data_IF_800885957783
#
_entry.id   IF_800885957783
#
_cell.length_a   1.000
_cell.length_b   1.000
_cell.length_c   1.000
_cell.angle_alpha   90.00
_cell.angle_beta   90.00
_cell.angle_gamma   90.00
#
_symmetry.space_group_name_H-M   'P 1'
#
loop_
_entity.id
_entity.type
_entity.pdbx_description
1 polymer ?
#
# COMPACT_ATOMS: atom_id res chain seq x y z
N UNK A 1 11.90 7.37 -8.50
CA UNK A 1 12.47 8.48 -8.68
C UNK A 1 13.78 9.23 -9.27
N UNK A 2 15.02 8.43 -8.94
CA UNK A 2 16.60 8.62 -9.65
C UNK A 2 16.37 8.47 -10.65
N UNK A 3 16.32 9.07 -12.21
CA UNK A 3 15.97 9.13 -13.04
C UNK A 3 17.88 8.04 -13.71
N UNK A 4 18.51 8.31 -13.34
CA UNK A 4 19.75 7.53 -13.63
C UNK A 4 19.92 6.34 -12.81
N UNK A 5 19.02 5.83 -11.96
CA UNK A 5 18.91 4.52 -11.75
C UNK A 5 17.81 3.55 -11.84
N UNK A 6 16.43 4.18 -12.86
CA UNK A 6 15.57 3.91 -13.56
C UNK A 6 16.19 3.48 -14.73
N UNK A 7 16.46 4.41 -15.65
CA UNK A 7 17.12 4.02 -16.64
C UNK A 7 18.64 2.73 -16.85
N UNK A 8 19.35 2.64 -15.56
CA UNK A 8 20.81 1.54 -15.50
C UNK A 8 19.87 0.26 -14.89
N UNK A 9 18.10 0.26 -14.45
CA UNK A 9 17.76 -0.87 -14.20
C UNK A 9 16.77 -1.46 -15.19
N UNK A 10 17.34 -0.65 -16.94
CA UNK A 10 16.30 -1.17 -17.57
C UNK A 10 14.60 -0.62 -17.51
N UNK A 11 14.30 0.59 -16.74
CA UNK A 11 13.13 0.92 -16.72
C UNK A 11 12.64 1.43 -18.11
N UNK A 12 13.10 1.64 -18.86
CA UNK A 12 13.05 2.71 -20.06
C UNK A 12 12.42 1.45 -21.48
N UNK A 13 13.37 0.20 -21.53
CA UNK A 13 12.72 -0.51 -22.01
C UNK A 13 11.38 -1.12 -21.61
N UNK A 14 11.22 -1.54 -20.10
CA UNK A 14 9.80 -2.02 -19.62
C UNK A 14 8.81 -1.04 -20.08
N UNK A 15 9.02 0.46 -19.98
CA UNK A 15 7.80 1.37 -20.61
C UNK A 15 7.98 1.43 -21.76
N UNK A 16 8.57 0.98 -22.88
CA UNK A 16 8.48 0.90 -24.31
C UNK A 16 7.11 -0.14 -24.56
N UNK A 17 7.59 -1.71 -23.79
CA UNK A 17 7.30 -2.42 -24.08
C UNK A 17 5.72 -3.02 -23.57
N UNK A 18 5.53 -2.51 -22.05
CA UNK A 18 4.56 -2.81 -20.96
C UNK A 18 3.92 -1.14 -21.13
N UNK A 19 3.76 0.09 -21.32
CA UNK A 19 3.52 1.28 -21.12
C UNK A 19 3.89 1.52 -19.65
N UNK A 20 2.64 2.59 -19.69
CA UNK A 20 2.71 3.50 -18.37
C UNK A 20 2.65 2.76 -16.78
N UNK A 21 2.40 1.41 -16.89
CA UNK A 21 2.49 0.54 -15.85
C UNK A 21 3.87 0.74 -15.25
N UNK A 22 4.68 0.76 -15.87
CA UNK A 22 6.36 0.82 -15.46
C UNK A 22 7.07 2.42 -15.39
N UNK A 23 6.15 3.57 -16.05
CA UNK A 23 6.19 4.77 -15.84
C UNK A 23 5.84 5.51 -14.21
N UNK A 24 6.86 6.16 -13.94
CA UNK A 24 7.26 6.25 -12.33
C UNK A 24 6.27 7.39 -12.19
N UNK A 25 6.03 7.91 -13.21
CA UNK A 25 4.83 9.34 -13.22
C UNK A 25 3.89 8.86 -13.00
N UNK A 26 3.59 7.89 -14.20
CA UNK A 26 1.95 7.02 -14.54
C UNK A 26 1.34 5.87 -14.28
N UNK A 27 2.29 5.25 -13.78
CA UNK A 27 1.59 4.04 -12.89
C UNK A 27 0.20 3.93 -12.19
N UNK A 28 -0.77 3.09 -12.22
CA UNK A 28 -1.70 3.38 -11.22
C UNK A 28 -1.37 3.71 -9.64
N UNK A 29 -0.32 3.39 -9.43
CA UNK A 29 -0.34 3.93 -7.99
C UNK A 29 0.28 5.38 -8.14
N UNK A 30 1.42 6.04 -8.81
CA UNK A 30 1.57 6.97 -9.04
C UNK A 30 0.05 7.84 -8.68
N UNK A 31 -0.70 7.53 -10.04
CA UNK A 31 -1.63 8.34 -10.55
C UNK A 31 -3.11 8.72 -9.12
N UNK A 32 -3.31 6.98 -8.45
CA UNK A 32 -3.98 7.47 -6.87
C UNK A 32 -3.07 8.32 -6.32
N UNK A 33 -2.24 8.22 -5.78
CA UNK A 33 -1.72 9.14 -4.92
C UNK A 33 -1.67 10.43 -5.60
N UNK A 34 -0.98 11.15 -6.69
CA UNK A 34 -1.63 12.13 -7.52
C UNK A 34 -3.03 12.80 -6.96
N UNK A 35 -4.06 11.75 -7.08
CA UNK A 35 -5.34 12.29 -6.94
C UNK A 35 -6.08 12.23 -5.77
N UNK A 36 -5.19 11.35 -4.66
CA UNK A 36 -6.00 11.15 -3.11
C UNK A 36 -5.15 11.81 -1.88
N UNK A 37 -3.89 12.04 -2.64
CA UNK A 37 -2.61 12.69 -1.50
C UNK A 37 -3.20 13.70 -0.12
N UNK A 38 -3.92 14.82 -1.17
CA UNK A 38 -4.62 15.89 -0.33
C UNK A 38 -5.56 15.43 0.43
N UNK A 39 -6.18 14.09 0.62
CA UNK A 39 -7.47 14.25 1.27
C UNK A 39 -7.08 13.38 2.87
N UNK A 40 -5.82 13.52 2.90
CA UNK A 40 -5.34 12.46 4.37
C UNK A 40 -4.69 13.91 4.99
N UNK A 41 -5.62 14.09 6.10
CA UNK A 41 -5.38 15.19 6.82
C UNK A 41 -5.37 14.67 8.30
N UNK A 42 -5.56 13.15 9.01
CA UNK A 42 -5.52 12.50 9.68
C UNK A 42 -4.83 11.68 9.43
N UNK A 43 -4.38 10.39 10.57
CA UNK A 43 -4.41 9.37 11.00
C UNK A 43 -5.35 8.17 10.27
N UNK A 44 -6.53 8.39 10.54
CA UNK A 44 -7.45 7.35 10.00
C UNK A 44 -7.62 7.92 8.69
N UNK A 45 -7.64 8.91 8.00
CA UNK A 45 -7.40 9.53 6.39
C UNK A 45 -6.09 8.39 5.60
N UNK A 46 -5.11 8.79 6.62
CA UNK A 46 -3.89 8.35 6.40
C UNK A 46 -4.30 6.16 6.17
N UNK A 47 -4.45 6.09 7.05
CA UNK A 47 -4.78 4.70 7.23
C UNK A 47 -5.77 3.72 6.12
N UNK A 48 -6.81 5.10 5.80
CA UNK A 48 -7.86 4.98 4.39
C UNK A 48 -7.13 5.00 3.18
N UNK A 49 -6.29 5.97 2.92
CA UNK A 49 -5.69 5.88 2.02
C UNK A 49 -4.32 4.75 1.62
N UNK A 50 -3.82 4.11 2.59
CA UNK A 50 -2.93 3.29 2.42
C UNK A 50 -3.44 2.03 2.57
N UNK A 51 -4.87 1.37 2.57
CA UNK A 51 -5.54 0.49 2.45
C UNK A 51 -6.35 0.44 1.36
N UNK A 52 -6.33 1.54 1.06
CA UNK A 52 -7.44 1.59 -0.43
C UNK A 52 -6.90 0.69 -1.90
N UNK A 53 -8.14 0.10 -1.83
CA UNK A 53 -8.12 -0.83 -3.08
C UNK A 53 -9.78 -0.76 -3.53
N UNK A 54 -9.84 -0.06 -4.34
CA UNK A 54 -11.32 -0.09 -5.07
C UNK A 54 -11.30 -0.34 -6.66
N UNK A 55 -10.68 -1.88 -6.92
CA UNK A 55 -9.94 -1.81 -8.36
C UNK A 55 -10.90 -2.42 -9.27
N UNK A 56 -12.37 -2.42 -8.64
CA UNK A 56 -13.22 -2.99 -9.38
C UNK A 56 -14.36 -1.57 -9.68
N UNK A 57 -14.43 -0.33 -9.80
CA UNK A 57 -15.17 0.90 -9.80
C UNK A 57 -13.81 1.76 -10.51
N UNK A 58 -12.71 1.82 -9.25
CA UNK A 58 -11.71 2.63 -10.46
C UNK A 58 -11.08 2.28 -11.23
N UNK A 59 -11.24 3.39 -12.35
CA UNK A 59 -10.94 3.55 -13.66
C UNK A 59 -9.35 3.65 -13.52
N UNK A 60 -8.46 4.05 -12.72
CA UNK A 60 -7.40 4.07 -12.45
C UNK A 60 -6.40 2.77 -12.46
N UNK A 61 -7.33 1.99 -11.54
CA UNK A 61 -7.22 0.04 -11.86
C UNK A 61 -7.12 -0.49 -12.61
N UNK A 62 -7.84 -0.24 -14.16
CA UNK A 62 -8.17 -0.82 -15.51
C UNK A 62 -6.77 -1.00 -15.79
N UNK A 63 -6.71 -2.03 -16.41
CA UNK A 63 -5.83 -2.80 -17.11
C UNK A 63 -6.27 -3.05 -18.54
N UNK A 64 -6.17 -2.09 -19.68
CA UNK A 64 -6.58 -2.27 -21.24
C UNK A 64 -5.68 -3.79 -21.99
N UNK A 65 -4.75 -3.97 -21.14
CA UNK A 65 -4.32 -5.47 -21.92
C UNK A 65 -4.75 -6.84 -20.44
N UNK A 66 -5.22 -6.43 -19.93
CA UNK A 66 -6.03 -7.67 -18.93
C UNK A 66 -7.05 -8.32 -19.27
N UNK A 67 -7.74 -8.91 -19.25
CA UNK A 67 -9.07 -9.61 -19.14
C UNK A 67 -9.29 -10.37 -18.03
N UNK A 68 -10.16 -9.74 -16.95
CA UNK A 68 -11.10 -8.80 -17.04
C UNK A 68 -10.42 -7.43 -16.70
N UNK A 69 -10.15 -6.66 -17.53
CA UNK A 69 -9.84 -4.92 -17.48
C UNK A 69 -9.73 -4.70 -16.09
N UNK A 70 -10.83 -4.59 -15.11
CA UNK A 70 -10.14 -4.00 -13.82
C UNK A 70 -8.99 -5.52 -13.11
N UNK A 71 -8.03 -4.95 -12.36
CA UNK A 71 -7.26 -5.80 -11.77
C UNK A 71 -6.64 -5.48 -10.44
N UNK A 72 -6.52 -6.21 -9.36
CA UNK A 72 -6.78 -5.94 -8.01
C UNK A 72 -5.13 -5.40 -7.76
N UNK A 73 -4.22 -5.70 -8.41
CA UNK A 73 -2.68 -5.41 -8.43
C UNK A 73 -2.55 -3.71 -8.55
N UNK A 74 -3.46 -2.88 -9.59
CA UNK A 74 -3.67 -1.74 -9.52
C UNK A 74 -4.08 -0.48 -8.66
N UNK A 75 -3.90 -0.75 -7.27
CA UNK A 75 -3.86 -0.02 -5.88
C UNK A 75 -3.13 0.06 -5.07
N UNK A 76 -3.25 1.13 -4.15
CA UNK A 76 -2.66 1.64 -3.41
C UNK A 76 -2.03 -0.12 -2.38
N UNK A 77 -2.84 -0.91 -1.54
CA UNK A 77 -2.94 -1.78 -1.09
C UNK A 77 -3.33 -2.89 -2.42
N UNK A 78 -2.70 -3.62 -3.11
CA UNK A 78 -2.74 -4.60 -4.74
C UNK A 78 -3.55 -5.93 -3.54
N UNK A 79 -4.51 -6.25 -4.36
CA UNK A 79 -5.21 -7.66 -3.43
C UNK A 79 -5.24 -8.87 -5.20
N UNK A 80 -4.42 -9.34 -5.57
CA UNK A 80 -3.63 -10.17 -6.27
C UNK A 80 -4.62 -11.68 -6.44
N UNK A 81 -5.33 -11.54 -5.10
CA UNK A 81 -5.94 -12.92 -4.26
C UNK A 81 -7.36 -12.74 -5.54
N UNK A 82 -7.71 -11.78 -5.46
CA UNK A 82 -9.27 -11.21 -5.99
C UNK A 82 -9.06 -11.29 -7.50
N UNK A 83 -8.07 -11.34 -8.38
CA UNK A 83 -8.11 -11.48 -9.97
C UNK A 83 -8.63 -12.60 -10.09
N UNK A 84 -9.30 -13.52 -11.41
CA UNK A 84 -9.80 -14.23 -11.48
C UNK A 84 -9.02 -15.58 -11.83
N UNK A 85 -8.98 -16.53 -11.29
CA UNK A 85 -8.04 -17.57 -11.57
C UNK A 85 -7.30 -18.25 -12.72
N UNK A 86 -7.94 -17.97 -13.86
CA UNK A 86 -7.40 -17.88 -14.76
C UNK A 86 -6.34 -16.62 -15.81
N UNK A 87 -6.48 -15.31 -14.93
CA UNK A 87 -5.71 -14.57 -15.34
C UNK A 87 -4.60 -14.46 -14.18
N UNK A 88 -4.63 -13.29 -13.83
CA UNK A 88 -3.35 -12.65 -13.39
C UNK A 88 -3.54 -12.96 -11.64
N UNK A 89 -4.11 -14.29 -10.94
CA UNK A 89 -4.35 -14.57 -9.74
C UNK A 89 -3.06 -14.76 -9.27
N UNK A 90 -2.44 -14.23 -7.60
CA UNK A 90 -1.60 -14.65 -7.07
C UNK A 90 -1.99 -14.76 -5.62
N UNK A 91 -1.34 -15.44 -4.71
CA UNK A 91 -1.15 -15.17 -3.39
C UNK A 91 -0.23 -13.81 -3.05
N UNK A 92 -0.34 -12.56 -3.21
CA UNK A 92 0.44 -11.41 -3.02
C UNK A 92 -0.93 -10.47 -3.03
N UNK A 93 -0.15 -9.27 -2.37
CA UNK A 93 -0.85 -8.24 -2.02
C UNK A 93 -0.21 -6.96 -0.74
N UNK A 94 -0.76 -6.65 -0.51
CA UNK A 94 -0.38 -5.56 0.29
C UNK A 94 -1.45 -6.14 2.08
N UNK A 95 0.01 -6.55 2.83
CA UNK A 95 0.15 -7.14 4.10
C UNK A 95 -0.39 -6.69 5.15
N UNK A 96 0.59 -5.45 5.40
CA UNK A 96 0.47 -4.43 6.21
C UNK A 96 0.70 -3.14 5.73
N UNK A 97 0.36 -1.87 6.98
CA UNK A 97 0.77 -0.64 6.93
C UNK A 97 0.71 -0.19 8.01
N UNK A 98 1.92 0.76 8.16
CA UNK A 98 2.38 1.52 9.42
C UNK A 98 2.53 2.80 8.83
N UNK A 99 2.04 3.24 9.94
CA UNK A 99 2.00 4.87 10.41
C UNK A 99 2.25 5.19 11.51
N UNK A 100 2.80 6.18 11.47
CA UNK A 100 3.68 7.52 12.39
C UNK A 100 3.68 8.53 12.60
N UNK A 101 3.00 9.59 13.77
CA UNK A 101 2.86 11.16 13.78
C UNK A 101 3.74 11.31 14.24
N UNK A 102 4.31 12.64 13.69
CA UNK A 102 5.28 13.35 14.97
C UNK A 102 4.66 13.37 16.25
N UNK A 103 3.46 14.02 16.72
CA UNK A 103 2.88 14.02 18.17
C UNK A 103 2.75 12.65 18.30
N UNK A 104 2.71 11.68 17.99
CA UNK A 104 2.67 10.19 18.75
C UNK A 104 4.27 10.03 18.94
N UNK A 105 4.74 10.37 18.52
CA UNK A 105 5.99 10.27 18.35
C UNK A 105 6.66 11.42 19.61
N UNK A 106 6.59 12.42 19.82
CA UNK A 106 6.66 13.35 20.67
C UNK A 106 6.24 13.26 21.66
N UNK A 107 5.01 12.98 22.08
CA UNK A 107 3.78 12.20 23.76
C UNK A 107 4.92 11.64 24.12
N UNK A 108 5.21 10.18 23.42
CA UNK A 108 5.64 9.30 24.10
C UNK A 108 7.43 9.47 24.50
N UNK A 109 8.01 10.21 24.19
CA UNK A 109 9.40 10.71 24.74
C UNK A 109 9.44 11.76 25.72
N UNK A 110 8.50 12.57 25.94
CA UNK A 110 8.76 13.69 27.12
C UNK A 110 7.38 14.61 27.45
N UNK A 111 7.42 14.84 28.29
CA UNK A 111 6.05 15.74 29.57
C UNK A 111 6.41 16.89 28.79
N UNK A 112 5.22 17.21 28.48
CA UNK A 112 5.04 18.52 27.94
C UNK A 112 5.18 18.41 25.95
N UNK A 113 3.73 18.92 25.98
CA UNK A 113 3.59 19.29 24.48
C UNK A 113 3.62 20.53 23.39
N UNK A 114 4.87 20.99 22.63
CA UNK A 114 4.19 22.04 21.65
C UNK A 114 3.68 21.73 20.51
N UNK A 115 2.86 22.08 19.87
CA UNK A 115 2.84 22.37 18.23
C UNK A 115 2.68 21.67 17.26
N UNK A 116 1.87 21.20 16.43
CA UNK A 116 1.34 21.42 14.92
C UNK A 116 1.85 21.36 14.25
N UNK A 117 2.13 20.25 13.63
CA UNK A 117 2.40 19.99 11.83
C UNK A 117 2.94 18.69 11.28
N UNK A 118 1.16 17.64 11.30
CA UNK A 118 1.53 17.07 10.49
C UNK A 118 2.43 16.91 9.54
N UNK A 119 3.47 15.92 9.62
CA UNK A 119 4.65 15.60 8.57
C UNK A 119 4.20 13.88 8.28
N UNK A 120 3.86 13.48 7.54
CA UNK A 120 3.24 12.38 6.94
C UNK A 120 4.63 12.08 6.55
N UNK A 121 5.93 11.69 7.39
CA UNK A 121 7.03 11.02 6.98
C UNK A 121 7.23 9.42 6.78
N UNK A 122 7.47 8.80 5.77
CA UNK A 122 7.82 7.60 5.80
C UNK A 122 8.85 7.34 6.18
N UNK A 123 8.95 7.78 7.67
CA UNK A 123 10.52 7.09 8.29
C UNK A 123 10.36 6.74 9.52
N UNK A 124 10.86 5.27 9.27
CA UNK A 124 10.47 4.77 10.65
C UNK A 124 12.00 5.25 10.68
N UNK A 125 12.33 6.11 11.87
CA UNK A 125 13.74 6.12 11.97
C UNK A 125 13.76 5.23 12.97
N UNK A 126 15.47 5.24 13.44
CA UNK A 126 16.29 4.24 13.91
C UNK A 126 15.87 3.79 15.03
N UNK A 127 14.63 4.56 15.89
CA UNK A 127 14.42 4.92 17.24
C UNK A 127 12.81 4.73 17.56
N UNK A 128 12.23 4.29 16.20
CA UNK A 128 10.90 3.83 16.12
C UNK A 128 10.99 2.53 16.53
N UNK A 129 12.54 1.46 16.15
CA UNK A 129 12.19 0.09 16.51
C UNK A 129 12.84 -0.04 17.72
N UNK A 130 12.93 0.57 18.32
CA UNK A 130 13.46 0.31 19.96
C UNK A 130 12.12 0.34 21.33
N UNK A 131 10.85 1.02 20.66
CA UNK A 131 10.22 0.70 21.04
C UNK A 131 8.47 0.49 20.46
N UNK A 132 8.70 -0.34 19.31
CA UNK A 132 7.46 -0.72 18.86
C UNK A 132 6.04 -0.55 18.58
N UNK A 133 5.80 1.07 18.82
CA UNK A 133 4.40 1.22 18.26
C UNK A 133 4.52 1.18 16.82
N UNK A 134 3.56 0.73 16.49
CA UNK A 134 3.02 0.45 15.04
C UNK A 134 1.72 0.79 14.52
N UNK A 135 0.85 1.45 13.99
CA UNK A 135 -0.58 0.74 13.83
C UNK A 135 -0.57 -0.28 12.62
N UNK A 136 -0.55 -1.55 12.62
CA UNK A 136 -0.89 -2.65 12.00
C UNK A 136 -2.25 -3.04 11.85
N UNK A 137 -2.69 -2.95 10.26
CA UNK A 137 -4.03 -3.33 10.15
C UNK A 137 -3.84 -4.59 8.62
N UNK A 138 -4.82 -5.70 9.18
CA UNK A 138 -4.78 -6.65 8.06
C UNK A 138 -5.79 -6.84 7.99
N UNK A 139 -6.09 -7.29 6.27
CA UNK A 139 -7.68 -7.38 5.76
C UNK A 139 -8.26 -8.46 5.24
N UNK A 140 -9.74 -9.42 5.10
CA UNK A 140 -10.10 -10.42 5.12
C UNK A 140 -9.64 -11.06 3.90
N UNK A 141 -9.23 -11.96 4.20
CA UNK A 141 -8.77 -12.97 3.09
C UNK A 141 -9.66 -14.51 2.67
N UNK A 142 -10.49 -14.47 2.51
CA UNK A 142 -11.73 -16.02 1.82
C UNK A 142 -10.35 -15.77 0.66
N UNK A 143 -9.72 -17.21 0.76
CA UNK A 143 -9.03 -17.35 -0.67
C UNK A 143 -9.42 -18.35 -1.02
N UNK A 144 -8.91 -18.60 -2.34
CA UNK A 144 -8.96 -19.86 -2.91
C UNK A 144 -7.49 -20.50 -2.82
N UNK A 145 -6.75 -20.52 -1.62
CA UNK A 145 -5.15 -20.64 -1.20
C UNK A 145 -5.38 -21.58 -0.34
N UNK A 146 -6.32 -22.46 0.35
CA UNK A 146 -6.37 -23.20 1.80
C UNK A 146 -5.57 -24.27 1.48
N UNK A 147 -5.02 -24.69 0.68
CA UNK A 147 -4.23 -26.13 0.49
C UNK A 147 -2.43 -25.48 0.71
N UNK A 148 -2.52 -23.90 0.68
CA UNK A 148 -1.26 -23.79 0.79
C UNK A 148 -0.77 -24.16 2.58
N UNK A 149 0.49 -24.26 2.50
CA UNK A 149 0.86 -24.54 4.25
C UNK A 149 0.69 -22.86 5.07
N UNK A 150 0.21 -22.78 5.80
CA UNK A 150 0.32 -21.24 6.64
C UNK A 150 0.07 -21.60 8.15
N UNK A 151 1.14 -22.50 8.77
CA UNK A 151 1.21 -23.15 9.90
C UNK A 151 1.28 -22.02 11.07
N UNK A 152 0.67 -21.76 11.94
CA UNK A 152 0.35 -20.21 12.87
C UNK A 152 -0.67 -19.09 12.47
N UNK A 153 -0.79 -19.47 10.97
CA UNK A 153 -1.31 -18.20 10.49
C UNK A 153 -2.71 -18.00 11.05
N UNK A 154 -3.76 -16.86 11.05
CA UNK A 154 -4.97 -17.15 11.13
C UNK A 154 -5.74 -17.50 10.15
N UNK A 155 -6.78 -18.29 9.74
CA UNK A 155 -7.18 -18.46 9.06
C UNK A 155 -8.10 -17.39 7.94
N UNK A 156 -8.45 -15.95 9.26
CA UNK A 156 -9.09 -14.79 8.66
C UNK A 156 -8.52 -14.02 9.34
N UNK A 157 -7.80 -13.15 8.30
CA UNK A 157 -6.99 -11.92 8.38
C UNK A 157 -7.98 -10.84 8.66
N UNK A 158 -8.57 -10.44 9.61
CA UNK A 158 -9.28 -9.44 9.95
C UNK A 158 -8.70 -8.69 11.35
N UNK A 159 -7.59 -8.15 11.44
CA UNK A 159 -7.22 -7.33 12.50
C UNK A 159 -7.36 -5.66 11.93
N UNK A 160 -8.09 -5.11 13.53
CA UNK A 160 -8.34 -4.21 14.05
C UNK A 160 -6.93 -3.37 13.72
N UNK A 161 -7.17 -2.14 14.06
CA UNK A 161 -5.59 -1.31 14.14
C UNK A 161 -5.43 -1.43 15.81
N UNK A 162 -3.94 -1.72 15.68
CA UNK A 162 -3.97 -1.95 17.46
C UNK A 162 -2.72 -0.92 17.36
N UNK A 163 -2.67 -0.27 18.81
CA UNK A 163 -1.97 1.21 18.65
C UNK A 163 -0.59 0.60 19.65
#
# INVERSE_FOLDING_TARGET
YFEKVFNASGGQELVQKYGSWFSFTDNPRAQIFRRNQTLVTDIESMVRLMRYNNYKEDPLSWCDACDPIPNGENSISARSDLNPANGTQRQHGGTDMKVGSSVICFCFLSFGCISDIPVVLQMTSADMFKRFELLAVSGPTSSPYSKLLHMGHPDRWAFDTVH
#
